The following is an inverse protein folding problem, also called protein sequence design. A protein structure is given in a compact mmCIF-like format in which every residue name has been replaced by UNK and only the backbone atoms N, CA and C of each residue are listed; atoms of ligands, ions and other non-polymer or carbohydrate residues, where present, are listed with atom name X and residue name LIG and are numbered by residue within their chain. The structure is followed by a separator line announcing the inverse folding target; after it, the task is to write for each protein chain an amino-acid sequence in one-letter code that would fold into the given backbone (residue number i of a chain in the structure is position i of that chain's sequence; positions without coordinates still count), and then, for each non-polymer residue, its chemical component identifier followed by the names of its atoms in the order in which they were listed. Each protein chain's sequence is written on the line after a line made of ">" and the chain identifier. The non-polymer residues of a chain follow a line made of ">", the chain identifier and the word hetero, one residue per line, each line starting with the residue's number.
data_IF_119725454980
#
_entry.id   IF_119725454980
#
_cell.length_a   1.000
_cell.length_b   1.000
_cell.length_c   1.000
_cell.angle_alpha   90.00
_cell.angle_beta   90.00
_cell.angle_gamma   90.00
#
_symmetry.space_group_name_H-M   'P 1'
#
loop_
_entity.id
_entity.type
_entity.pdbx_description
1 polymer ?
#
# COMPACT_ATOMS: atom_id res chain seq x y z
N UNK A 1 -15.86 28.67 -17.69
CA UNK A 1 -15.70 27.80 -16.83
C UNK A 1 -15.77 26.17 -17.28
N UNK A 2 -15.73 25.77 -18.71
CA UNK A 2 -15.50 24.61 -18.92
C UNK A 2 -14.00 24.13 -18.47
N UNK A 3 -12.77 25.04 -18.33
CA UNK A 3 -11.54 24.02 -18.24
C UNK A 3 -11.36 23.95 -17.26
N UNK A 4 -12.09 24.63 -15.86
CA UNK A 4 -11.95 24.53 -14.35
C UNK A 4 -12.46 22.98 -14.22
N UNK A 5 -13.55 22.49 -14.67
CA UNK A 5 -14.29 20.98 -14.49
C UNK A 5 -13.20 20.33 -15.22
N UNK A 6 -12.66 20.46 -16.13
CA UNK A 6 -11.52 19.44 -16.85
C UNK A 6 -10.32 19.62 -15.55
N UNK A 7 -9.95 20.43 -15.18
CA UNK A 7 -8.58 20.32 -14.11
C UNK A 7 -8.94 19.56 -13.09
N UNK A 8 -10.04 19.66 -12.28
CA UNK A 8 -10.54 18.70 -11.83
C UNK A 8 -10.74 17.53 -11.49
N UNK A 9 -11.15 17.08 -12.95
CA UNK A 9 -11.73 15.68 -12.95
C UNK A 9 -9.93 15.28 -13.63
N UNK A 10 -8.92 15.99 -13.72
CA UNK A 10 -8.01 15.41 -13.95
C UNK A 10 -6.93 15.18 -12.46
N UNK A 11 -7.19 15.83 -12.01
CA UNK A 11 -6.65 15.88 -10.04
C UNK A 11 -7.69 14.47 -9.76
N UNK A 12 -8.70 14.78 -9.58
CA UNK A 12 -9.49 13.47 -9.21
C UNK A 12 -8.76 12.03 -9.87
N UNK A 13 -8.87 12.01 -11.56
CA UNK A 13 -8.04 10.79 -11.77
C UNK A 13 -6.41 10.47 -11.19
N UNK A 14 -5.79 11.59 -11.06
CA UNK A 14 -4.53 11.38 -10.28
C UNK A 14 -5.04 10.66 -9.30
N UNK A 15 -5.45 11.42 -8.32
CA UNK A 15 -5.54 10.90 -6.67
C UNK A 15 -6.09 9.60 -7.09
N UNK A 16 -7.47 9.08 -7.87
CA UNK A 16 -7.56 7.69 -8.06
C UNK A 16 -6.38 6.71 -8.34
N UNK A 17 -5.64 7.26 -9.36
CA UNK A 17 -4.51 6.22 -9.99
C UNK A 17 -3.59 6.25 -8.45
N UNK A 18 -3.29 6.97 -8.05
CA UNK A 18 -2.25 7.18 -6.77
C UNK A 18 -2.83 6.23 -5.64
N UNK A 19 -4.21 6.78 -5.58
CA UNK A 19 -4.55 5.17 -4.53
C UNK A 19 -4.73 3.43 -5.06
N UNK A 20 -5.03 3.77 -5.99
CA UNK A 20 -4.68 2.17 -6.99
C UNK A 20 -3.90 1.56 -6.93
N UNK A 21 -2.45 2.52 -7.25
CA UNK A 21 -1.09 2.41 -6.92
C UNK A 21 -1.11 1.63 -5.71
N UNK A 22 -0.99 2.63 -4.68
CA UNK A 22 -0.73 2.16 -2.98
C UNK A 22 -1.94 0.52 -3.05
N UNK A 23 -3.01 0.45 -3.07
CA UNK A 23 -3.44 -0.84 -2.86
C UNK A 23 -3.07 -1.83 -3.53
N UNK A 24 -2.74 -1.83 -4.92
CA UNK A 24 -2.03 -3.09 -5.56
C UNK A 24 -0.77 -3.23 -4.92
N UNK A 25 0.10 -2.25 -4.42
CA UNK A 25 1.63 -2.18 -3.57
C UNK A 25 0.79 -3.57 -2.76
N UNK A 26 0.13 -3.16 -1.43
CA UNK A 26 -0.20 -3.89 -0.73
C UNK A 26 -0.67 -5.29 -1.15
N UNK A 27 -0.97 -5.81 -1.62
CA UNK A 27 -1.70 -6.52 -2.53
C UNK A 27 -0.77 -7.45 -2.29
N UNK A 28 -0.03 -7.30 -3.65
CA UNK A 28 1.36 -7.78 -4.32
C UNK A 28 2.89 -7.87 -4.12
N UNK A 29 2.80 -6.81 -2.22
CA UNK A 29 4.10 -6.75 -1.59
C UNK A 29 4.45 -8.54 -1.47
N UNK A 30 6.08 -8.40 -1.16
CA UNK A 30 6.60 -9.58 -0.44
C UNK A 30 6.05 -9.98 1.28
N UNK A 31 5.62 -8.90 1.82
CA UNK A 31 5.34 -9.23 3.66
C UNK A 31 4.37 -10.44 3.70
N UNK A 32 5.03 -10.93 4.25
CA UNK A 32 4.51 -12.54 4.62
C UNK A 32 3.06 -12.48 5.48
N UNK A 33 2.25 -11.44 5.28
CA UNK A 33 0.89 -11.68 5.23
C UNK A 33 -0.09 -12.57 4.91
N UNK A 34 -1.47 -12.72 5.73
CA UNK A 34 -2.66 -13.43 5.05
C UNK A 34 -2.92 -13.00 4.15
N UNK A 35 -3.65 -13.67 3.56
CA UNK A 35 -4.72 -13.31 2.42
C UNK A 35 -5.28 -12.23 2.52
N UNK A 36 -6.24 -12.44 4.17
CA UNK A 36 -7.19 -11.52 4.31
C UNK A 36 -6.78 -10.29 4.55
N UNK A 37 -5.06 -10.16 5.25
CA UNK A 37 -4.99 -8.78 5.62
C UNK A 37 -4.21 -8.34 4.48
N UNK A 38 -3.43 -8.65 3.50
CA UNK A 38 -3.63 -7.96 2.28
C UNK A 38 -4.74 -7.73 1.46
N UNK A 39 -5.72 -7.86 1.83
CA UNK A 39 -6.96 -7.79 1.22
C UNK A 39 -7.52 -6.11 1.84
N UNK A 40 -7.61 -6.42 3.10
CA UNK A 40 -7.71 -5.17 4.45
C UNK A 40 -6.52 -4.01 4.13
N UNK A 41 -5.17 -4.53 4.16
CA UNK A 41 -4.43 -3.62 3.55
C UNK A 41 -5.05 -2.84 2.21
N UNK A 42 -5.09 -3.12 1.28
CA UNK A 42 -4.93 -2.88 0.19
C UNK A 42 -6.40 -2.26 -0.31
N UNK A 43 -7.50 -2.21 0.89
CA UNK A 43 -8.68 -1.65 0.95
C UNK A 43 -8.34 0.01 1.32
N UNK A 44 -7.83 -0.20 2.78
CA UNK A 44 -8.12 0.95 3.54
C UNK A 44 -6.63 1.52 2.39
N UNK A 45 -5.44 1.11 1.77
CA UNK A 45 -4.81 2.03 0.89
C UNK A 45 -5.67 2.63 0.05
N UNK A 46 -6.96 2.21 -0.67
CA UNK A 46 -7.73 2.22 -2.15
C UNK A 46 -8.51 3.43 -1.10
N UNK A 47 -8.90 3.62 0.03
CA UNK A 47 -10.09 4.88 0.91
C UNK A 47 -8.61 5.95 1.20
N UNK A 48 -7.56 5.37 1.38
CA UNK A 48 -7.01 6.97 2.06
C UNK A 48 -5.23 7.25 1.28
N UNK A 49 -5.47 6.65 0.21
CA UNK A 49 -4.61 6.59 -0.27
C UNK A 49 -2.88 6.33 0.17
N UNK A 50 -2.38 6.45 0.22
CA UNK A 50 -0.42 6.89 0.73
C UNK A 50 -0.77 6.73 2.15
N UNK A 51 -1.21 7.73 2.67
CA UNK A 51 -1.74 7.18 4.03
C UNK A 51 -1.88 6.39 4.87
N UNK A 52 -3.28 5.29 4.27
CA UNK A 52 -4.02 4.35 4.66
C UNK A 52 -2.95 3.25 4.12
N UNK A 53 -1.90 3.44 3.62
CA UNK A 53 -1.07 2.24 3.36
C UNK A 53 0.55 2.14 4.37
N UNK A 54 0.54 3.53 4.47
CA UNK A 54 1.95 3.33 5.43
C UNK A 54 1.04 3.02 7.39
N UNK A 55 -0.16 3.92 7.44
CA UNK A 55 -0.56 3.51 8.89
C UNK A 55 -0.31 2.02 9.26
N UNK A 56 -1.38 0.95 7.71
CA UNK A 56 -1.27 0.20 8.28
C UNK A 56 -0.31 -0.82 7.98
N UNK A 57 1.20 -0.17 7.39
CA UNK A 57 2.42 -0.96 7.36
C UNK A 57 3.07 -0.86 8.49
N UNK A 58 2.81 0.44 9.44
CA UNK A 58 3.75 0.55 11.11
C UNK A 58 2.95 -0.19 11.93
N UNK A 59 1.89 -0.95 11.80
CA UNK A 59 1.20 -1.78 12.37
C UNK A 59 1.98 -3.47 12.18
N UNK A 60 2.25 -3.93 11.40
CA UNK A 60 3.02 -5.05 10.86
C UNK A 60 4.23 -5.09 11.32
N UNK A 61 4.51 -6.23 11.85
CA UNK A 61 5.49 -6.78 12.75
C UNK A 61 6.74 -6.51 11.88
N UNK A 62 8.06 -6.52 11.90
CA UNK A 62 9.30 -6.10 11.00
C UNK A 62 9.88 -7.80 10.38
N UNK A 63 9.74 -8.75 11.73
CA UNK A 63 9.84 -10.19 10.97
C UNK A 63 8.56 -10.68 9.89
N UNK A 64 7.83 -9.75 9.65
CA UNK A 64 7.09 -10.22 8.56
C UNK A 64 7.75 -9.35 6.99
N UNK A 65 7.91 -8.17 7.30
CA UNK A 65 8.97 -7.36 6.35
C UNK A 65 10.23 -7.97 5.78
N UNK A 66 10.83 -8.47 6.90
CA UNK A 66 12.02 -8.46 6.94
C UNK A 66 12.55 -9.98 6.72
N UNK A 67 13.05 -10.23 5.04
CA UNK A 67 13.15 -11.53 5.49
C UNK A 67 14.45 -12.08 6.40
N UNK A 68 13.99 -12.89 7.82
CA UNK A 68 15.55 -13.38 8.87
C UNK A 68 16.66 -13.63 8.28
N UNK A 69 17.90 -12.52 8.41
CA UNK A 69 19.08 -12.72 7.89
C UNK A 69 19.73 -14.01 8.36
N UNK A 70 19.95 -14.48 7.20
CA UNK A 70 20.46 -16.44 7.54
C UNK A 70 21.29 -16.49 8.59
N UNK A 71 21.00 -17.11 9.53
CA UNK A 71 22.83 -17.30 10.39
C UNK A 71 23.43 -17.86 9.95
N UNK A 72 24.22 -17.37 9.15
CA UNK A 72 25.54 -17.87 8.99
C UNK A 72 26.71 -17.72 9.50
N UNK A 73 26.61 -18.49 10.57
CA UNK A 73 28.12 -18.55 11.34
C UNK A 73 27.77 -18.91 12.67
N UNK A 74 27.53 -20.74 12.37
CA UNK A 74 28.13 -20.85 13.54
C UNK A 74 29.60 -22.55 12.81
N UNK A 75 30.53 -21.63 12.80
CA UNK A 75 31.42 -22.45 13.00
C UNK A 75 31.46 -24.05 13.92
#
# INVERSE_FOLDING_TARGET
>A
MASAYSLYTIILLGILLTHACFAIGAAVSSVRLTTPDKILWSLISLSFGPLGYYAYRVTIPYELIVEPEQNETKY
#
